data_IF_768091902369
#
_entry.id   IF_768091902369
#
_cell.length_a   1.000
_cell.length_b   1.000
_cell.length_c   1.000
_cell.angle_alpha   90.00
_cell.angle_beta   90.00
_cell.angle_gamma   90.00
#
_symmetry.space_group_name_H-M   'P 1'
#
loop_
_entity.id
_entity.type
_entity.pdbx_description
1 polymer ?
#
# COMPACT_ATOMS: atom_id res chain seq x y z
N UNK A 1 -28.58 31.92 -54.34
CA UNK A 1 -28.72 32.98 -52.90
C UNK A 1 -29.10 32.87 -52.45
N UNK A 2 -28.25 31.99 -51.09
CA UNK A 2 -29.17 31.17 -50.12
C UNK A 2 -28.20 31.18 -48.98
N UNK A 3 -27.07 31.65 -48.69
CA UNK A 3 -25.59 31.29 -47.90
C UNK A 3 -25.26 31.92 -46.96
N UNK A 4 -25.89 33.27 -46.98
CA UNK A 4 -24.91 34.64 -46.65
C UNK A 4 -25.77 34.74 -44.63
N UNK A 5 -27.05 34.30 -44.74
CA UNK A 5 -27.93 34.60 -43.20
C UNK A 5 -27.49 33.96 -42.22
N UNK A 6 -26.54 32.50 -42.07
CA UNK A 6 -26.50 31.71 -40.93
C UNK A 6 -25.24 32.37 -40.79
N UNK A 7 -24.11 33.08 -40.92
CA UNK A 7 -23.04 33.76 -40.13
C UNK A 7 -23.31 34.61 -39.52
N UNK A 8 -24.18 34.85 -39.16
CA UNK A 8 -24.43 36.16 -37.92
C UNK A 8 -24.92 35.89 -36.48
N UNK A 9 -25.46 34.56 -36.62
CA UNK A 9 -25.58 34.16 -35.12
C UNK A 9 -24.88 33.23 -34.16
N UNK A 10 -23.34 33.53 -34.73
CA UNK A 10 -22.55 32.41 -33.58
C UNK A 10 -21.71 33.78 -32.87
N UNK A 11 -21.81 34.85 -33.32
CA UNK A 11 -20.97 35.93 -32.33
C UNK A 11 -21.37 36.58 -31.44
N UNK A 12 -22.62 36.09 -30.85
CA UNK A 12 -23.65 36.46 -29.47
C UNK A 12 -23.31 36.04 -28.11
N UNK A 13 -22.31 34.49 -28.37
CA UNK A 13 -22.32 34.06 -27.07
C UNK A 13 -21.19 34.06 -26.43
N UNK A 14 -19.78 34.79 -26.86
CA UNK A 14 -18.67 34.58 -25.87
C UNK A 14 -18.85 35.87 -25.22
N UNK A 15 -20.10 36.67 -24.44
CA UNK A 15 -20.45 37.65 -23.63
C UNK A 15 -20.78 37.63 -22.46
N UNK A 16 -21.04 36.39 -22.52
CA UNK A 16 -21.33 35.48 -20.96
C UNK A 16 -20.65 34.71 -20.24
N UNK A 17 -19.56 34.48 -20.71
CA UNK A 17 -18.18 33.64 -20.25
C UNK A 17 -17.02 34.20 -19.68
N UNK A 18 -17.14 35.78 -19.10
CA UNK A 18 -15.96 36.42 -18.17
C UNK A 18 -16.73 36.39 -16.88
N UNK A 19 -17.12 35.70 -16.13
CA UNK A 19 -17.02 35.16 -15.15
C UNK A 19 -15.61 34.77 -13.92
N UNK A 20 -14.94 35.66 -13.77
CA UNK A 20 -13.37 35.11 -13.03
C UNK A 20 -13.86 34.33 -11.84
N UNK A 21 -14.65 34.09 -11.45
CA UNK A 21 -15.28 33.61 -9.99
C UNK A 21 -15.80 32.05 -10.50
N UNK A 22 -15.91 31.22 -11.85
CA UNK A 22 -15.66 30.34 -12.04
C UNK A 22 -14.63 29.28 -12.34
N UNK A 23 -13.56 29.89 -12.87
CA UNK A 23 -12.20 29.23 -11.96
C UNK A 23 -11.55 29.29 -10.87
N UNK A 24 -12.07 30.46 -10.03
CA UNK A 24 -11.35 30.84 -8.93
C UNK A 24 -12.07 29.28 -7.96
N UNK A 25 -12.93 28.95 -8.36
CA UNK A 25 -14.73 28.48 -7.66
C UNK A 25 -14.23 26.95 -8.03
N UNK A 26 -13.60 26.41 -9.03
CA UNK A 26 -13.35 25.42 -9.82
C UNK A 26 -11.48 25.05 -9.08
N UNK A 27 -10.67 26.03 -9.19
CA UNK A 27 -9.40 26.29 -8.31
C UNK A 27 -9.94 26.03 -6.97
N UNK A 28 -10.28 26.64 -6.15
CA UNK A 28 -10.87 26.16 -4.65
C UNK A 28 -11.65 25.04 -4.70
N UNK A 29 -12.12 24.43 -5.53
CA UNK A 29 -12.79 23.04 -5.45
C UNK A 29 -11.63 22.14 -5.77
N UNK A 30 -11.23 22.22 -6.65
CA UNK A 30 -9.71 21.09 -6.93
C UNK A 30 -8.91 21.16 -5.84
N UNK A 31 -8.37 22.95 -4.91
CA UNK A 31 -7.44 22.75 -3.89
C UNK A 31 -8.03 22.22 -2.94
N UNK A 32 -9.50 21.95 -2.43
CA UNK A 32 -10.15 21.61 -1.47
C UNK A 32 -9.77 19.45 -1.58
N UNK A 33 -10.35 19.64 -2.69
CA UNK A 33 -10.12 17.82 -3.13
C UNK A 33 -8.77 17.49 -3.16
N UNK A 34 -8.02 18.21 -3.64
CA UNK A 34 -6.11 17.65 -2.93
C UNK A 34 -5.33 17.46 -2.06
N UNK A 35 -6.22 18.62 -0.99
CA UNK A 35 -5.90 18.84 0.35
C UNK A 35 -6.65 17.48 1.18
N UNK A 36 -7.74 16.90 0.64
CA UNK A 36 -8.33 16.31 1.61
C UNK A 36 -7.59 14.31 0.95
N UNK A 37 -7.76 14.60 -0.29
CA UNK A 37 -6.59 13.31 -0.97
C UNK A 37 -4.93 13.21 0.17
N UNK A 38 -4.47 14.60 0.39
CA UNK A 38 -3.21 14.72 1.06
C UNK A 38 -3.12 13.64 2.30
N UNK A 39 -4.81 14.22 3.24
CA UNK A 39 -5.04 13.88 4.26
C UNK A 39 -5.10 12.85 4.36
N UNK A 40 -5.66 11.99 3.24
CA UNK A 40 -5.93 10.22 3.27
C UNK A 40 -4.52 9.82 3.22
N UNK A 41 -3.67 10.21 2.07
CA UNK A 41 -1.89 9.61 2.14
C UNK A 41 -1.84 9.55 3.04
N UNK A 42 -1.51 11.24 3.81
CA UNK A 42 -0.95 11.07 4.99
C UNK A 42 -1.27 9.80 6.18
N UNK A 43 -2.20 9.46 5.83
CA UNK A 43 -3.41 8.96 7.10
C UNK A 43 -2.59 7.35 6.77
N UNK A 44 -3.01 6.89 5.32
CA UNK A 44 -2.06 5.79 5.18
C UNK A 44 -0.57 5.29 5.64
N UNK A 45 -0.01 6.19 5.25
CA UNK A 45 1.31 6.28 5.25
C UNK A 45 2.05 6.20 6.73
N UNK A 46 1.02 6.93 7.28
CA UNK A 46 1.11 7.13 9.10
C UNK A 46 1.06 5.59 9.35
N UNK A 47 -0.69 4.65 8.89
CA UNK A 47 -0.57 3.27 9.75
C UNK A 47 0.57 2.47 9.28
N UNK A 48 0.84 2.53 8.11
CA UNK A 48 2.05 1.95 7.45
C UNK A 48 3.43 1.67 8.17
N UNK A 49 3.48 3.16 8.97
CA UNK A 49 4.60 3.69 9.48
C UNK A 49 4.52 2.79 10.90
N UNK A 50 3.32 3.03 11.49
CA UNK A 50 2.79 1.93 13.02
C UNK A 50 3.07 0.95 12.57
N UNK A 51 2.55 0.46 11.57
CA UNK A 51 2.75 -0.81 11.16
C UNK A 51 4.05 -1.84 11.24
N UNK A 52 5.22 -1.64 10.55
CA UNK A 52 6.41 -1.30 10.69
C UNK A 52 7.31 -0.79 11.95
N UNK A 53 6.88 -0.20 12.72
CA UNK A 53 7.06 -0.19 14.28
C UNK A 53 6.49 -1.05 15.00
N UNK A 54 5.30 -1.68 14.98
CA UNK A 54 4.83 -2.42 15.53
C UNK A 54 5.72 -3.75 14.95
N UNK A 55 6.16 -3.90 14.05
CA UNK A 55 6.94 -5.05 13.61
C UNK A 55 8.22 -5.40 13.93
N UNK A 56 9.14 -4.30 14.54
CA UNK A 56 9.90 -4.60 15.07
C UNK A 56 9.58 -4.72 16.98
N UNK A 57 8.43 -4.30 17.05
CA UNK A 57 8.35 -4.71 18.88
C UNK A 57 8.04 -6.31 18.96
N UNK A 58 7.07 -6.43 17.66
CA UNK A 58 6.80 -7.81 17.69
C UNK A 58 8.03 -8.85 17.97
N UNK A 59 9.14 -8.97 16.64
CA UNK A 59 10.35 -9.41 16.75
C UNK A 59 10.88 -9.62 18.27
N UNK A 60 10.95 -8.11 19.28
CA UNK A 60 11.37 -8.38 20.03
C UNK A 60 10.58 -8.92 21.18
N UNK A 61 9.74 -9.00 21.10
CA UNK A 61 8.55 -9.36 22.14
C UNK A 61 8.27 -10.89 22.44
N UNK A 62 8.50 -11.61 21.20
CA UNK A 62 7.98 -12.80 21.33
C UNK A 62 9.35 -13.84 21.45
N UNK A 63 9.21 -14.51 21.98
CA UNK A 63 10.48 -15.87 22.57
C UNK A 63 10.76 -16.87 21.54
N UNK A 64 10.03 -17.02 20.85
CA UNK A 64 10.29 -18.43 19.85
C UNK A 64 10.60 -17.57 17.95
N UNK A 65 11.16 -18.40 17.33
CA UNK A 65 11.84 -17.79 16.12
C UNK A 65 10.33 -18.18 14.76
N UNK A 66 9.58 -18.82 14.97
CA UNK A 66 8.74 -19.77 14.94
C UNK A 66 7.64 -18.08 14.89
N UNK A 67 6.87 -17.89 15.97
CA UNK A 67 6.09 -17.00 16.51
C UNK A 67 7.06 -15.15 16.11
N UNK A 68 7.86 -15.43 16.07
CA UNK A 68 8.76 -14.24 15.53
C UNK A 68 9.00 -13.59 13.97
N UNK A 69 8.84 -14.85 13.36
CA UNK A 69 8.92 -14.97 11.67
C UNK A 69 7.22 -14.59 11.51
N UNK A 70 6.55 -15.23 12.20
CA UNK A 70 5.08 -14.84 11.89
C UNK A 70 4.55 -13.28 12.45
N UNK A 71 4.98 -12.73 13.38
CA UNK A 71 5.09 -11.65 13.68
C UNK A 71 5.39 -10.79 12.86
N UNK A 72 6.68 -10.91 12.29
CA UNK A 72 7.07 -9.70 11.55
C UNK A 72 6.92 -10.18 9.99
N UNK A 73 6.89 -10.92 9.51
CA UNK A 73 6.08 -11.19 8.44
C UNK A 73 4.72 -11.01 8.21
N UNK A 74 3.49 -10.80 9.22
CA UNK A 74 2.40 -10.22 8.80
C UNK A 74 2.37 -8.53 8.87
N UNK A 75 2.99 -8.26 9.87
CA UNK A 75 2.99 -6.66 10.18
C UNK A 75 4.33 -5.50 9.28
N UNK A 76 5.06 -6.36 9.14
CA UNK A 76 5.91 -5.46 8.30
C UNK A 76 5.45 -5.39 6.57
N UNK A 77 4.89 -6.93 6.17
CA UNK A 77 4.30 -6.69 4.64
C UNK A 77 2.94 -5.38 4.81
N UNK A 78 2.71 -5.55 5.43
CA UNK A 78 0.79 -5.03 5.68
C UNK A 78 1.47 -3.28 6.22
N UNK A 79 3.16 -3.12 6.86
CA UNK A 79 3.32 -1.56 6.79
C UNK A 79 3.93 -1.48 5.23
N UNK A 80 4.89 -1.98 5.08
CA UNK A 80 5.04 -1.73 3.27
C UNK A 80 4.26 -1.19 2.18
N UNK A 81 3.41 -2.34 2.21
CA UNK A 81 2.26 -2.22 1.59
C UNK A 81 1.29 -1.24 1.67
N UNK A 82 0.87 -0.68 2.45
CA UNK A 82 -0.21 0.57 2.77
C UNK A 82 1.10 1.34 2.62
N UNK A 83 2.18 1.66 2.64
CA UNK A 83 2.81 3.14 2.14
C UNK A 83 3.10 3.29 1.01
N UNK A 84 3.61 2.16 0.07
CA UNK A 84 3.57 2.10 -1.21
C UNK A 84 2.15 1.92 -1.81
N UNK A 85 1.07 1.69 -1.31
CA UNK A 85 -0.21 1.93 -2.26
C UNK A 85 -0.38 3.64 -1.90
N UNK A 86 0.01 4.05 -0.69
CA UNK A 86 -0.67 5.50 -0.31
C UNK A 86 0.30 6.16 -1.38
N UNK A 87 1.51 6.19 -1.47
CA UNK A 87 2.55 6.35 -2.54
C UNK A 87 1.81 6.64 -3.72
N UNK A 88 0.76 5.10 -4.28
CA UNK A 88 0.49 5.16 -5.89
C UNK A 88 -0.41 5.88 -5.58
N UNK A 89 -1.36 6.03 -4.81
CA UNK A 89 -2.48 6.63 -5.01
C UNK A 89 -2.16 8.47 -5.02
N UNK A 90 -1.12 9.11 -4.52
CA UNK A 90 -0.22 10.07 -4.25
C UNK A 90 -0.14 10.66 -5.84
N UNK A 91 0.82 9.85 -6.25
CA UNK A 91 0.70 10.21 -7.71
C UNK A 91 -0.19 9.60 -8.75
N UNK A 92 -1.26 8.87 -8.47
CA UNK A 92 -2.39 8.90 -9.27
C UNK A 92 -3.38 10.10 -9.75
N UNK A 93 -3.13 10.95 -7.99
CA UNK A 93 -4.29 12.04 -7.94
C UNK A 93 -3.43 13.05 -8.45
N UNK A 94 -2.17 13.52 -8.14
CA UNK A 94 -1.09 14.48 -8.81
C UNK A 94 -1.30 14.53 -9.95
N UNK A 95 -0.22 13.48 -10.45
CA UNK A 95 0.08 13.69 -11.76
C UNK A 95 -1.15 12.52 -12.98
N UNK A 96 -1.98 12.21 -12.68
CA UNK A 96 -2.47 11.49 -13.43
C UNK A 96 -1.99 9.87 -14.22
N UNK A 97 -0.41 9.97 -13.24
CA UNK A 97 0.31 8.91 -13.70
C UNK A 97 0.20 7.37 -13.09
N UNK A 98 0.01 6.59 -13.87
CA UNK A 98 0.15 5.45 -13.08
C UNK A 98 1.60 4.53 -13.31
N UNK A 99 2.23 4.71 -12.15
CA UNK A 99 3.26 3.93 -12.24
C UNK A 99 3.47 2.11 -11.92
N UNK A 100 3.89 1.72 -13.32
CA UNK A 100 4.10 0.29 -13.01
C UNK A 100 4.87 0.01 -12.13
N UNK A 101 6.12 0.71 -11.45
CA UNK A 101 6.77 0.35 -11.39
C UNK A 101 6.31 0.16 -9.21
N UNK A 102 5.06 1.27 -9.10
CA UNK A 102 4.95 0.78 -7.71
C UNK A 102 4.11 -0.26 -7.71
N UNK A 103 3.74 -0.61 -8.52
CA UNK A 103 2.60 -1.71 -8.78
C UNK A 103 3.36 -3.19 -8.38
N UNK A 104 4.42 -2.99 -10.05
CA UNK A 104 5.28 -4.20 -9.30
C UNK A 104 5.90 -4.46 -7.69
N UNK A 105 6.43 -3.50 -7.00
CA UNK A 105 6.96 -3.00 -5.97
C UNK A 105 5.68 -3.95 -4.69
N UNK A 106 4.72 -2.98 -5.14
CA UNK A 106 3.52 -4.15 -4.51
C UNK A 106 3.17 -5.26 -4.59
N UNK A 107 3.12 -5.77 -5.42
CA UNK A 107 3.06 -7.20 -5.78
C UNK A 107 4.24 -8.20 -5.34
N UNK A 108 5.74 -7.63 -5.84
CA UNK A 108 6.71 -8.12 -5.28
C UNK A 108 7.22 -8.34 -3.62
N UNK A 109 6.73 -7.23 -2.96
CA UNK A 109 6.60 -7.42 -1.62
C UNK A 109 5.97 -8.66 -0.81
N UNK A 110 4.58 -8.58 -1.61
CA UNK A 110 3.30 -9.15 -1.67
C UNK A 110 3.85 -10.83 -1.72
N UNK A 111 4.64 -11.15 -2.55
CA UNK A 111 4.81 -12.39 -3.00
C UNK A 111 5.45 -13.06 -2.39
N UNK A 112 7.41 -12.22 -2.06
CA UNK A 112 8.22 -12.18 -1.40
C UNK A 112 8.44 -12.92 -0.02
N UNK A 113 7.38 -11.71 0.61
CA UNK A 113 7.04 -12.38 2.08
C UNK A 113 6.61 -13.33 3.16
N UNK A 114 5.42 -14.51 2.38
CA UNK A 114 5.29 -15.32 2.11
C UNK A 114 6.47 -16.38 2.14
N UNK A 115 6.86 -16.35 1.03
CA UNK A 115 8.00 -17.34 -0.05
C UNK A 115 9.19 -17.40 1.64
N UNK A 116 9.79 -15.90 2.12
CA UNK A 116 10.79 -16.10 2.62
C UNK A 116 10.56 -16.70 4.58
N UNK A 117 8.90 -16.15 4.61
CA UNK A 117 8.57 -16.78 6.14
C UNK A 117 8.37 -18.54 6.49
N UNK A 118 8.16 -18.78 4.76
CA UNK A 118 7.79 -20.63 4.84
C UNK A 118 9.65 -20.85 4.64
N UNK A 119 10.43 -20.25 3.93
CA UNK A 119 12.02 -20.77 4.02
C UNK A 119 12.49 -20.62 5.24
N UNK A 120 11.86 -19.28 5.86
CA UNK A 120 12.91 -19.08 7.59
C UNK A 120 12.38 -20.54 8.34
N UNK A 121 11.22 -20.83 8.58
CA UNK A 121 10.57 -21.60 9.29
C UNK A 121 10.91 -23.40 9.02
N UNK A 122 11.16 -23.19 7.48
CA UNK A 122 11.46 -24.88 7.03
C UNK A 122 13.04 -24.62 7.45
N UNK A 123 13.65 -23.72 7.24
CA UNK A 123 15.54 -23.58 7.69
C UNK A 123 15.38 -23.83 9.37
N UNK A 124 14.84 -23.03 9.91
CA UNK A 124 14.45 -23.19 11.58
C UNK A 124 14.52 -24.58 12.15
N UNK A 125 13.54 -24.81 11.81
CA UNK A 125 13.26 -26.78 11.71
C UNK A 125 13.84 -28.23 11.54
N UNK A 126 15.24 -27.36 10.04
CA UNK A 126 16.21 -28.36 9.97
C UNK A 126 17.07 -28.07 10.75
N UNK A 127 17.77 -27.14 11.22
CA UNK A 127 19.03 -26.75 11.93
C UNK A 127 18.58 -27.19 13.59
N UNK A 128 17.39 -27.96 13.90
CA UNK A 128 17.08 -28.31 15.56
C UNK A 128 16.66 -27.33 16.66
N UNK A 129 16.13 -26.10 15.87
CA UNK A 129 15.83 -24.96 16.62
C UNK A 129 15.10 -25.83 17.51
N UNK A 130 15.12 -24.97 18.89
CA UNK A 130 13.93 -26.08 20.23
C UNK A 130 12.78 -25.17 19.84
N UNK A 131 11.62 -25.41 20.07
CA UNK A 131 10.36 -24.79 19.59
C UNK A 131 10.17 -24.53 21.27
N UNK A 132 9.51 -23.07 21.41
CA UNK A 132 9.29 -22.45 22.91
C UNK A 132 8.56 -23.61 23.71
N UNK A 133 8.52 -23.81 25.10
CA UNK A 133 7.61 -24.12 25.90
C UNK A 133 6.45 -24.77 26.40
N UNK A 134 6.04 -23.41 25.68
CA UNK A 134 4.10 -23.53 25.73
C UNK A 134 3.32 -23.62 23.64
N UNK A 135 4.33 -24.56 23.35
CA UNK A 135 4.10 -25.60 21.85
C UNK A 135 3.69 -26.61 22.22
N UNK A 136 2.55 -26.87 22.29
CA UNK A 136 1.55 -27.98 22.70
C UNK A 136 1.73 -29.59 21.39
N UNK A 137 1.91 -28.90 20.31
CA UNK A 137 1.75 -29.99 18.94
C UNK A 137 2.92 -29.79 18.32
N UNK A 138 3.40 -30.44 17.80
CA UNK A 138 4.62 -30.61 16.95
C UNK A 138 4.55 -32.09 15.87
N UNK A 139 3.42 -32.17 14.88
CA UNK A 139 3.69 -32.81 14.58
C UNK A 139 4.46 -33.51 13.32
N UNK A 140 5.63 -31.97 12.81
CA UNK A 140 6.91 -32.75 12.39
C UNK A 140 7.67 -33.50 13.20
N UNK A 141 8.06 -33.56 14.01
CA UNK A 141 8.84 -34.31 15.28
C UNK A 141 8.51 -35.80 14.39
N UNK A 142 7.72 -36.45 14.61
CA UNK A 142 7.60 -37.78 14.46
C UNK A 142 7.92 -38.07 13.15
N UNK A 143 7.79 -37.08 12.24
CA UNK A 143 8.56 -37.49 10.85
C UNK A 143 10.32 -37.28 10.28
N UNK A 144 10.29 -36.99 11.58
CA UNK A 144 12.17 -36.82 11.65
C UNK A 144 12.67 -37.60 12.68
N UNK A 145 12.15 -37.76 13.60
CA UNK A 145 12.29 -39.02 14.62
C UNK A 145 12.93 -40.35 13.80
N UNK A 146 11.24 -40.71 12.95
CA UNK A 146 11.37 -41.98 12.31
C UNK A 146 12.87 -42.09 11.31
N UNK A 147 13.53 -41.03 10.89
CA UNK A 147 14.73 -40.66 9.78
C UNK A 147 15.50 -41.23 9.94
N UNK A 148 15.51 -40.82 11.35
CA UNK A 148 17.75 -41.07 12.06
C UNK A 148 17.46 -42.27 12.80
#
# INVERSE_FOLDING_TARGET
MRFLILSCSSAFFPLLGQLPLQDSLRGVLSLSGIELSKVIVAGLIFIGTVFSFLSVIGIIRFPDIYTRAHAASKSASLGVLCTLFGTFLYFLIKDGYFSIRLILGILFVFLTSPVVAHLLNRSAYRSNVALTEESVQDDLKEFFDEKD
#
